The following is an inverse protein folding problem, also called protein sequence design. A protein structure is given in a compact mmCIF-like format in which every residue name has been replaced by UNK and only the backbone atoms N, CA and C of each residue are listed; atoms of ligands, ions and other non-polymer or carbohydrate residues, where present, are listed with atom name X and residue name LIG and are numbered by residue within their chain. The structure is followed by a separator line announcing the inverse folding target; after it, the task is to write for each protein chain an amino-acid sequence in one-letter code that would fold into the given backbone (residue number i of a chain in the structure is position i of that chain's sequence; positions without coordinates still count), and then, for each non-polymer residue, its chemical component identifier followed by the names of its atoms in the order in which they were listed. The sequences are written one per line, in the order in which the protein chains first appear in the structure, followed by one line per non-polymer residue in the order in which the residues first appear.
data_IF_383954083486
#
_entry.id   IF_383954083486
#
_cell.length_a   1.000
_cell.length_b   1.000
_cell.length_c   1.000
_cell.angle_alpha   90.00
_cell.angle_beta   90.00
_cell.angle_gamma   90.00
#
_symmetry.space_group_name_H-M   'P 1'
#
loop_
_entity.id
_entity.type
_entity.pdbx_description
1 polymer ?
#
# COMPACT_ATOMS: atom_id res chain seq x y z
N UNK A 1 25.88 9.21 -69.21
CA UNK A 1 25.26 7.57 -69.65
C UNK A 1 24.43 7.02 -69.04
N UNK A 2 23.50 6.97 -70.01
CA UNK A 2 21.98 6.43 -69.40
C UNK A 2 21.92 5.09 -68.96
N UNK A 3 20.85 4.72 -68.13
CA UNK A 3 19.37 3.46 -68.19
C UNK A 3 18.84 3.75 -67.22
N UNK A 4 17.71 3.76 -67.40
CA UNK A 4 16.19 2.89 -67.48
C UNK A 4 16.03 2.13 -66.10
N UNK A 5 15.17 1.72 -65.17
CA UNK A 5 13.82 1.54 -65.54
C UNK A 5 13.17 1.60 -64.62
N UNK A 6 11.73 2.42 -65.14
CA UNK A 6 10.51 2.28 -64.52
C UNK A 6 9.78 0.59 -64.15
N UNK A 7 9.36 0.53 -63.78
CA UNK A 7 8.04 -0.11 -63.45
C UNK A 7 7.04 -0.16 -62.54
N UNK A 8 5.86 0.39 -62.56
CA UNK A 8 4.66 0.64 -61.76
C UNK A 8 3.92 -1.23 -62.06
N UNK A 9 3.28 -1.32 -60.49
CA UNK A 9 2.89 -2.65 -60.54
C UNK A 9 1.26 -1.91 -59.78
N UNK A 10 -0.05 -2.23 -60.65
CA UNK A 10 -1.06 -2.10 -60.26
C UNK A 10 -1.90 -3.10 -60.70
N UNK A 11 -2.47 -4.00 -59.61
CA UNK A 11 -3.45 -5.19 -59.92
C UNK A 11 -4.49 -4.77 -58.32
N UNK A 12 -5.75 -4.06 -58.47
CA UNK A 12 -7.16 -5.23 -58.40
C UNK A 12 -7.51 -5.78 -57.19
N UNK A 13 -8.27 -4.95 -56.99
CA UNK A 13 -9.65 -5.17 -56.33
C UNK A 13 -9.71 -6.64 -55.89
N UNK A 14 -9.94 -6.43 -54.55
CA UNK A 14 -10.28 -7.69 -53.57
C UNK A 14 -11.35 -7.25 -52.24
N UNK A 15 -12.26 -7.30 -52.78
CA UNK A 15 -13.51 -6.66 -51.21
C UNK A 15 -14.04 -8.38 -50.83
N UNK A 16 -13.36 -8.68 -49.88
CA UNK A 16 -14.65 -9.16 -48.86
C UNK A 16 -14.39 -8.90 -47.31
N UNK A 17 -15.88 -8.55 -46.89
CA UNK A 17 -16.68 -8.05 -46.13
C UNK A 17 -16.08 -9.50 -45.14
N UNK A 18 -15.40 -9.04 -43.96
CA UNK A 18 -15.13 -9.18 -42.65
C UNK A 18 -16.45 -8.46 -41.70
N UNK A 19 -17.11 -8.73 -41.39
CA UNK A 19 -18.11 -8.32 -39.88
C UNK A 19 -17.12 -8.34 -38.64
N UNK A 20 -16.77 -7.46 -37.97
CA UNK A 20 -16.27 -7.56 -36.73
C UNK A 20 -16.01 -6.47 -35.76
N UNK A 21 -17.09 -5.48 -35.16
CA UNK A 21 -17.13 -5.04 -34.01
C UNK A 21 -16.31 -4.06 -33.71
N UNK A 22 -16.61 -2.67 -33.56
CA UNK A 22 -16.32 -1.80 -32.28
C UNK A 22 -15.25 -1.79 -31.45
N UNK A 23 -14.31 -0.84 -31.09
CA UNK A 23 -14.14 -0.40 -30.04
C UNK A 23 -13.73 1.55 -30.02
N UNK A 24 -14.35 1.99 -28.73
CA UNK A 24 -14.66 3.32 -29.20
C UNK A 24 -13.15 4.06 -28.28
N UNK A 25 -13.02 5.00 -29.45
CA UNK A 25 -11.98 5.89 -28.74
C UNK A 25 -13.19 7.45 -27.59
N UNK A 26 -12.82 7.52 -26.21
CA UNK A 26 -13.02 8.60 -25.29
C UNK A 26 -11.72 8.69 -24.22
N UNK A 27 -11.69 10.49 -24.78
CA UNK A 27 -11.49 11.53 -24.57
C UNK A 27 -11.06 11.42 -22.96
N UNK A 28 -10.11 12.37 -21.99
CA UNK A 28 -9.35 12.40 -21.20
C UNK A 28 -10.48 13.37 -20.09
N UNK A 29 -10.95 13.13 -19.53
CA UNK A 29 -11.54 14.22 -18.14
C UNK A 29 -10.95 14.51 -16.85
N UNK A 30 -10.51 15.25 -16.65
CA UNK A 30 -9.59 16.53 -15.36
C UNK A 30 -11.00 16.14 -14.26
N UNK A 31 -11.14 15.81 -12.90
CA UNK A 31 -12.09 16.16 -12.36
C UNK A 31 -11.22 17.13 -11.40
N UNK A 32 -12.09 18.64 -11.28
CA UNK A 32 -11.96 19.74 -10.28
C UNK A 32 -13.28 18.98 -9.28
N UNK A 33 -13.37 18.64 -7.77
CA UNK A 33 -14.07 18.57 -7.39
C UNK A 33 -14.13 18.75 -5.93
N UNK A 34 -14.41 19.98 -5.53
CA UNK A 34 -14.65 20.46 -3.88
C UNK A 34 -15.60 19.59 -3.19
N UNK A 35 -14.96 18.82 -2.10
CA UNK A 35 -15.28 17.70 -1.39
C UNK A 35 -16.41 18.84 -0.33
N UNK A 36 -17.33 18.73 -0.34
CA UNK A 36 -18.59 18.67 0.71
C UNK A 36 -18.99 17.10 1.22
N UNK A 37 -18.57 16.95 2.48
CA UNK A 37 -19.19 15.95 3.56
C UNK A 37 -20.04 15.58 3.32
N UNK A 38 -20.80 14.24 3.58
CA UNK A 38 -22.20 13.57 3.50
C UNK A 38 -23.13 13.43 2.03
N UNK A 39 -22.33 12.64 1.01
CA UNK A 39 -23.15 11.67 0.50
C UNK A 39 -22.34 10.83 0.04
N UNK A 40 -23.44 9.46 0.18
CA UNK A 40 -22.87 8.00 0.24
C UNK A 40 -22.29 7.55 -1.29
N UNK A 41 -21.44 6.88 -0.95
CA UNK A 41 -21.00 6.20 -2.46
C UNK A 41 -21.89 5.27 -3.31
N UNK A 42 -22.53 4.98 -4.42
CA UNK A 42 -23.13 3.89 -4.89
C UNK A 42 -21.86 3.27 -5.92
N UNK A 43 -21.95 2.00 -5.49
CA UNK A 43 -21.21 0.89 -6.26
C UNK A 43 -22.10 0.18 -6.99
N UNK A 44 -22.24 0.26 -8.71
CA UNK A 44 -22.50 -0.56 -9.48
C UNK A 44 -22.04 -1.73 -9.26
N UNK A 45 -22.20 -2.68 -8.87
CA UNK A 45 -21.46 -4.29 -8.99
C UNK A 45 -22.14 -5.19 -10.07
N UNK A 46 -21.44 -5.53 -10.79
CA UNK A 46 -22.02 -6.65 -11.68
C UNK A 46 -21.96 -7.97 -11.36
N UNK A 47 -22.63 -8.60 -10.49
CA UNK A 47 -22.72 -10.21 -10.39
C UNK A 47 -21.94 -10.48 -8.99
N UNK A 48 -22.22 -10.13 -8.00
CA UNK A 48 -22.33 -11.11 -6.71
C UNK A 48 -23.78 -11.89 -6.73
N UNK A 49 -23.48 -13.83 -6.92
CA UNK A 49 -24.30 -14.12 -6.53
C UNK A 49 -24.06 -14.55 -4.87
N UNK A 50 -25.17 -14.41 -3.91
CA UNK A 50 -24.62 -15.09 -2.58
C UNK A 50 -26.15 -15.12 -2.36
N UNK A 51 -26.26 -16.43 -2.00
CA UNK A 51 -27.83 -17.19 -1.11
C UNK A 51 -27.74 -16.91 0.29
N UNK A 52 -27.66 -15.48 1.01
CA UNK A 52 -28.23 -15.72 2.15
C UNK A 52 -28.71 -14.47 2.89
N UNK A 53 -30.43 -15.30 2.78
CA UNK A 53 -31.43 -14.70 2.96
C UNK A 53 -30.87 -14.17 4.88
N UNK A 54 -30.99 -12.49 4.88
CA UNK A 54 -31.19 -12.23 6.21
C UNK A 54 -32.37 -11.84 6.81
N UNK A 55 -33.28 -12.67 7.60
CA UNK A 55 -34.29 -12.16 8.40
C UNK A 55 -34.23 -11.07 9.20
N UNK A 56 -34.79 -9.89 9.31
CA UNK A 56 -34.95 -8.69 9.83
C UNK A 56 -35.90 -8.88 10.88
N UNK A 57 -35.24 -8.67 12.53
CA UNK A 57 -36.44 -8.60 13.19
C UNK A 57 -37.11 -7.22 13.63
N UNK A 58 -38.40 -6.73 13.74
CA UNK A 58 -39.30 -6.00 13.57
C UNK A 58 -38.94 -5.39 15.00
N UNK A 59 -38.90 -3.82 14.72
CA UNK A 59 -39.32 -3.43 16.13
C UNK A 59 -39.48 -3.57 16.99
N UNK A 60 -38.99 -3.09 18.51
CA UNK A 60 -39.91 -3.71 20.05
C UNK A 60 -39.33 -2.44 20.59
N UNK A 61 -40.33 -1.63 21.54
CA UNK A 61 -39.56 -0.50 22.16
C UNK A 61 -39.11 -1.06 23.64
N UNK A 62 -37.95 0.10 24.03
CA UNK A 62 -37.77 0.31 25.32
C UNK A 62 -37.84 -0.29 26.74
N UNK A 63 -36.97 -1.13 27.36
CA UNK A 63 -36.53 -1.36 28.87
C UNK A 63 -35.33 -0.55 29.60
N UNK A 64 -34.90 0.09 30.03
CA UNK A 64 -34.04 0.81 30.89
C UNK A 64 -33.80 0.03 31.94
N UNK A 65 -32.83 -0.48 31.60
CA UNK A 65 -31.71 -0.98 32.68
C UNK A 65 -30.42 -0.73 32.18
N UNK A 66 -29.54 -0.21 33.61
CA UNK A 66 -28.14 0.10 34.28
C UNK A 66 -27.18 -0.58 34.05
N UNK A 67 -25.74 -1.32 33.26
CA UNK A 67 -25.16 -2.17 33.37
C UNK A 67 -24.66 -2.99 32.21
N UNK A 68 -23.06 -2.61 32.33
CA UNK A 68 -22.91 -3.01 31.14
C UNK A 68 -22.73 -2.50 29.82
N UNK A 69 -21.66 -1.79 29.40
CA UNK A 69 -20.78 -1.77 28.03
C UNK A 69 -20.04 -2.55 28.06
N UNK A 70 -20.33 -3.53 27.77
CA UNK A 70 -19.70 -4.64 27.24
C UNK A 70 -19.65 -4.06 25.70
N UNK A 71 -19.51 -2.93 25.34
CA UNK A 71 -19.00 -2.44 23.54
C UNK A 71 -18.21 -3.40 22.90
N UNK A 72 -18.78 -4.70 22.76
CA UNK A 72 -17.94 -5.89 21.59
C UNK A 72 -17.98 -4.35 19.82
N UNK A 73 -16.32 -3.93 20.36
CA UNK A 73 -16.40 -3.32 19.13
C UNK A 73 -16.51 -3.65 17.71
N UNK A 74 -17.45 -2.82 17.12
CA UNK A 74 -17.78 -3.36 15.42
C UNK A 74 -15.98 -3.04 15.35
N UNK A 75 -15.06 -3.78 14.62
CA UNK A 75 -13.68 -3.91 14.43
C UNK A 75 -13.25 -2.87 13.94
N UNK A 76 -13.05 -1.99 15.02
CA UNK A 76 -12.14 -0.99 15.04
C UNK A 76 -10.64 -1.18 14.29
N UNK A 77 -10.05 -0.79 13.44
CA UNK A 77 -9.04 -0.92 12.43
C UNK A 77 -8.01 -0.59 13.76
N UNK A 78 -7.24 -1.48 13.74
CA UNK A 78 -6.03 -1.20 14.86
C UNK A 78 -4.83 -0.09 14.53
N UNK A 79 -4.21 0.97 15.38
CA UNK A 79 -2.94 1.85 14.84
C UNK A 79 -2.55 1.48 14.01
N UNK A 80 -1.70 -0.14 13.99
CA UNK A 80 -0.37 -0.47 13.34
C UNK A 80 -1.12 -0.71 11.79
N UNK A 81 -2.55 -1.11 11.15
CA UNK A 81 -3.12 -1.36 10.50
C UNK A 81 -3.73 -0.01 9.69
N UNK A 82 -3.65 0.75 10.18
CA UNK A 82 -3.81 2.33 10.13
C UNK A 82 -2.31 2.69 9.39
N UNK A 83 -1.09 2.80 10.13
CA UNK A 83 0.32 3.01 9.74
C UNK A 83 0.60 2.43 8.25
N UNK A 84 0.53 1.13 8.34
CA UNK A 84 -0.14 -0.27 7.11
C UNK A 84 -0.33 0.17 6.13
N UNK A 85 -1.58 0.80 5.79
CA UNK A 85 -2.77 1.34 5.05
C UNK A 85 -2.06 2.77 4.81
N UNK A 86 -1.16 3.73 5.53
CA UNK A 86 -0.49 4.83 5.07
C UNK A 86 0.79 4.64 4.30
N UNK A 87 1.84 3.66 4.80
CA UNK A 87 2.43 3.36 4.19
C UNK A 87 2.39 3.02 2.60
N UNK A 88 1.39 2.15 2.49
CA UNK A 88 1.45 1.67 0.85
C UNK A 88 1.33 2.67 -0.12
N UNK A 89 0.51 4.08 0.23
CA UNK A 89 0.83 5.02 -0.68
C UNK A 89 2.24 5.79 -1.21
N UNK A 90 3.02 5.15 -0.27
CA UNK A 90 4.82 5.82 -0.99
C UNK A 90 5.39 4.61 -1.69
N UNK A 91 4.32 3.53 -2.23
CA UNK A 91 5.01 2.34 -3.23
C UNK A 91 5.62 3.01 -4.56
N UNK A 92 6.63 2.62 -5.02
CA UNK A 92 7.07 3.61 -6.11
C UNK A 92 8.10 4.54 -6.11
N UNK A 93 7.83 5.40 -4.55
CA UNK A 93 8.35 6.78 -4.40
C UNK A 93 9.55 6.36 -4.80
N UNK A 94 10.96 7.31 -5.16
CA UNK A 94 12.24 6.57 -5.16
C UNK A 94 13.21 7.09 -4.01
N UNK A 95 13.90 5.98 -3.41
CA UNK A 95 15.05 6.39 -2.85
C UNK A 95 16.31 7.53 -2.99
N UNK A 96 16.66 8.22 -2.15
CA UNK A 96 16.93 8.98 -2.16
C UNK A 96 18.27 9.16 -0.64
N UNK A 97 19.06 9.12 -0.51
CA UNK A 97 19.88 8.98 0.93
C UNK A 97 19.35 10.56 1.61
N UNK A 98 19.18 10.47 2.99
CA UNK A 98 18.85 11.67 3.54
C UNK A 98 17.74 12.11 3.79
N UNK A 99 16.41 11.46 2.53
CA UNK A 99 15.31 12.40 2.37
C UNK A 99 14.59 11.28 3.31
N UNK A 100 13.39 12.17 3.67
CA UNK A 100 12.47 11.73 4.81
C UNK A 100 10.74 12.54 4.11
N UNK A 101 10.95 12.18 2.49
CA UNK A 101 9.67 12.93 2.08
C UNK A 101 9.04 13.93 1.15
N UNK A 102 7.58 14.26 1.10
CA UNK A 102 7.00 13.06 1.13
C UNK A 102 6.88 12.64 -0.78
N UNK A 103 8.01 12.83 -1.32
CA UNK A 103 8.12 12.71 -2.73
C UNK A 103 9.80 11.40 -2.70
N UNK A 104 10.44 11.40 -1.71
CA UNK A 104 11.29 10.20 -1.88
C UNK A 104 11.78 9.98 -0.61
N UNK A 105 12.78 9.39 -0.20
CA UNK A 105 12.95 8.56 1.20
C UNK A 105 13.91 7.80 1.33
N UNK A 106 14.80 7.79 2.36
CA UNK A 106 15.65 6.59 2.40
C UNK A 106 14.92 5.97 3.45
N UNK A 107 15.27 4.79 4.43
CA UNK A 107 14.52 3.41 5.42
C UNK A 107 14.34 4.51 6.34
N UNK A 108 14.79 4.88 6.88
CA UNK A 108 14.66 5.54 8.05
C UNK A 108 13.58 7.33 8.45
N UNK A 109 14.08 7.30 7.01
CA UNK A 109 12.64 8.72 6.87
C UNK A 109 11.67 8.61 6.31
N UNK A 110 11.41 7.22 5.74
CA UNK A 110 10.06 6.14 5.61
C UNK A 110 9.19 6.01 6.79
N UNK A 111 10.30 5.92 7.40
CA UNK A 111 8.81 5.64 8.73
C UNK A 111 9.18 6.27 10.01
N UNK A 112 10.10 7.62 9.71
CA UNK A 112 9.58 8.73 10.07
C UNK A 112 8.47 9.50 9.40
N UNK A 113 8.37 9.65 8.39
CA UNK A 113 7.25 10.23 8.20
C UNK A 113 6.09 9.59 7.98
N UNK A 114 5.73 8.59 7.98
CA UNK A 114 4.40 7.38 8.01
C UNK A 114 4.35 7.92 9.46
N UNK A 115 5.16 7.56 10.18
CA UNK A 115 4.70 7.52 11.58
C UNK A 115 4.55 8.89 12.06
N UNK A 116 4.68 9.98 11.67
CA UNK A 116 4.53 11.91 12.18
C UNK A 116 3.06 11.48 11.29
N UNK A 117 2.76 11.30 10.78
CA UNK A 117 1.22 11.31 10.48
C UNK A 117 0.15 10.69 11.37
N UNK A 118 0.82 10.16 12.09
CA UNK A 118 -0.25 9.15 13.60
C UNK A 118 0.72 10.12 14.40
N UNK A 119 1.08 11.22 14.14
CA UNK A 119 1.32 12.08 15.75
C UNK A 119 2.64 11.45 16.54
N UNK A 120 3.52 10.57 15.85
CA UNK A 120 4.59 9.62 16.64
C UNK A 120 6.30 10.25 15.98
N UNK A 121 6.45 10.80 16.72
CA UNK A 121 8.12 11.46 16.04
C UNK A 121 9.13 10.59 16.62
N UNK A 122 9.25 9.67 15.52
CA UNK A 122 10.83 9.06 15.46
C UNK A 122 11.85 9.53 15.15
N UNK A 123 13.20 9.45 15.72
CA UNK A 123 14.36 9.71 15.29
C UNK A 123 14.54 9.62 14.09
N UNK A 124 15.67 10.75 13.46
CA UNK A 124 15.90 10.52 12.18
C UNK A 124 16.61 9.16 11.92
N UNK A 125 17.76 8.35 12.42
CA UNK A 125 18.70 7.67 11.87
C UNK A 125 17.91 6.00 12.24
N UNK A 126 18.48 5.12 11.26
CA UNK A 126 18.10 3.62 12.05
C UNK A 126 18.90 3.23 12.99
N UNK A 127 19.98 3.89 13.12
CA UNK A 127 20.58 4.28 14.63
C UNK A 127 20.05 4.45 15.69
N UNK A 128 19.09 5.38 15.62
CA UNK A 128 18.50 5.53 17.05
C UNK A 128 16.78 5.11 16.95
N UNK A 129 16.05 4.94 16.60
CA UNK A 129 15.08 4.25 15.83
C UNK A 129 15.15 2.66 16.43
N UNK A 130 16.08 2.14 16.07
CA UNK A 130 16.31 0.98 16.64
C UNK A 130 16.42 0.84 18.34
N UNK A 131 16.37 1.72 19.39
CA UNK A 131 15.92 1.67 20.45
C UNK A 131 14.17 2.48 20.63
N UNK A 132 13.71 3.03 19.88
CA UNK A 132 12.32 3.09 20.18
C UNK A 132 11.43 1.89 20.42
N UNK A 133 10.44 2.86 21.37
CA UNK A 133 9.28 1.67 21.69
C UNK A 133 9.79 0.47 22.16
N UNK A 134 8.69 -1.00 22.19
CA UNK A 134 9.05 -2.09 22.80
C UNK A 134 10.12 -2.75 22.34
N UNK A 135 10.26 -3.60 22.75
CA UNK A 135 11.41 -5.10 21.84
C UNK A 135 10.35 -6.00 21.70
N UNK A 136 10.13 -6.38 20.22
CA UNK A 136 9.17 -7.53 19.99
C UNK A 136 9.95 -9.07 19.14
N UNK A 137 9.88 -10.02 19.50
CA UNK A 137 10.52 -11.19 18.79
C UNK A 137 9.80 -11.10 17.92
N UNK A 138 10.41 -11.84 16.99
CA UNK A 138 10.00 -12.08 15.13
C UNK A 138 8.59 -13.17 15.41
N UNK A 139 8.28 -13.97 15.86
CA UNK A 139 7.07 -14.88 16.14
C UNK A 139 5.91 -13.83 16.39
N UNK A 140 5.95 -12.59 17.42
CA UNK A 140 5.19 -11.46 17.76
C UNK A 140 4.60 -10.60 17.15
N UNK A 141 5.22 -10.17 15.99
CA UNK A 141 5.63 -9.50 14.84
C UNK A 141 3.89 -9.09 14.51
N UNK A 142 3.16 -7.70 14.56
CA UNK A 142 2.03 -7.20 14.24
C UNK A 142 2.45 -6.00 12.95
N UNK A 143 1.10 -6.17 12.62
CA UNK A 143 1.54 -5.41 11.33
C UNK A 143 1.71 -3.95 11.86
N UNK A 144 2.15 -2.59 11.55
CA UNK A 144 3.20 -1.63 11.82
C UNK A 144 4.12 -1.45 12.97
N UNK A 145 4.85 -2.89 13.00
CA UNK A 145 5.77 -3.25 13.61
C UNK A 145 6.80 -2.65 12.85
N UNK A 146 8.10 -1.90 13.29
CA UNK A 146 9.61 -1.86 12.72
C UNK A 146 10.06 -3.26 12.50
N UNK A 147 10.69 -3.61 11.79
CA UNK A 147 11.80 -4.76 11.47
C UNK A 147 12.88 -3.96 11.35
N UNK A 148 14.26 -4.17 11.81
CA UNK A 148 15.53 -3.89 11.37
C UNK A 148 16.35 -4.87 10.57
N UNK A 149 17.53 -4.51 9.97
CA UNK A 149 18.25 -5.40 9.94
C UNK A 149 19.81 -5.17 9.42
N UNK A 150 20.70 -5.89 9.51
CA UNK A 150 22.30 -5.91 9.57
C UNK A 150 22.95 -5.76 7.91
N UNK A 151 22.50 -4.86 7.52
CA UNK A 151 23.14 -4.64 5.74
C UNK A 151 23.90 -4.20 5.71
N UNK A 152 24.84 -3.22 6.44
CA UNK A 152 25.81 -2.93 6.27
C UNK A 152 27.04 -3.11 7.68
N UNK A 153 26.96 -4.18 8.28
CA UNK A 153 27.67 -4.93 8.99
C UNK A 153 27.06 -4.73 10.77
N UNK A 154 26.28 -3.74 10.88
CA UNK A 154 25.65 -3.21 11.83
C UNK A 154 23.94 -2.65 11.37
N UNK A 155 23.21 -2.43 12.20
CA UNK A 155 21.81 -2.21 12.53
C UNK A 155 21.50 -0.84 11.40
N UNK A 156 21.42 -0.96 10.11
CA UNK A 156 21.37 0.00 9.23
C UNK A 156 20.64 0.23 7.93
N UNK A 157 19.46 -0.79 8.17
CA UNK A 157 18.26 -0.80 7.60
C UNK A 157 16.99 -1.09 8.31
N UNK A 158 16.00 -0.43 7.99
CA UNK A 158 14.69 -0.18 8.84
C UNK A 158 13.55 -0.61 7.87
N UNK A 159 12.71 -1.33 8.12
CA UNK A 159 10.94 -1.71 7.12
C UNK A 159 10.15 -1.39 8.19
N UNK A 160 8.46 -1.33 7.55
CA UNK A 160 7.40 -1.72 8.16
C UNK A 160 7.18 -2.94 8.15
N UNK A 161 6.43 -3.90 9.25
CA UNK A 161 6.17 -4.82 9.14
C UNK A 161 4.47 -4.90 8.43
N UNK A 162 4.48 -5.44 7.61
CA UNK A 162 2.68 -5.40 7.07
C UNK A 162 2.12 -6.42 7.32
N UNK A 163 2.34 -7.29 7.79
CA UNK A 163 1.81 -8.46 8.04
C UNK A 163 2.26 -9.77 7.30
N UNK A 164 2.26 -11.10 7.49
CA UNK A 164 2.51 -12.16 6.57
C UNK A 164 3.82 -12.39 6.44
N UNK A 165 4.35 -12.22 6.94
CA UNK A 165 6.02 -11.68 7.13
C UNK A 165 6.86 -11.08 5.99
N UNK A 166 5.79 -10.21 5.55
CA UNK A 166 6.45 -8.93 4.86
C UNK A 166 6.53 -7.28 4.94
N UNK A 167 7.18 -6.63 4.42
CA UNK A 167 7.64 -5.38 5.02
C UNK A 167 7.75 -4.59 4.01
N UNK A 168 7.05 -2.99 4.52
CA UNK A 168 7.66 -2.10 3.60
C UNK A 168 8.83 -1.47 3.70
N UNK A 169 9.52 -0.66 2.89
CA UNK A 169 10.59 -0.33 3.21
C UNK A 169 11.47 0.89 1.79
N UNK A 170 12.00 1.36 2.05
CA UNK A 170 12.63 2.03 1.06
C UNK A 170 14.61 1.35 0.87
N UNK A 171 14.56 0.68 0.16
CA UNK A 171 16.25 0.00 0.26
C UNK A 171 17.00 0.43 0.04
N UNK A 172 17.18 1.13 -0.86
CA UNK A 172 18.32 1.72 -1.16
C UNK A 172 19.14 2.78 -2.61
N UNK A 173 19.42 3.30 -3.03
CA UNK A 173 19.76 4.16 -4.35
C UNK A 173 19.48 2.89 -5.53
N UNK A 174 19.02 3.31 -6.86
CA UNK A 174 17.86 2.72 -7.75
C UNK A 174 16.96 1.70 -7.82
N UNK A 175 16.56 1.27 -6.44
CA UNK A 175 15.04 0.94 -6.14
C UNK A 175 13.96 1.87 -5.17
N UNK A 176 13.08 1.53 -6.03
CA UNK A 176 12.08 2.22 -5.36
C UNK A 176 11.31 1.67 -3.69
N UNK A 177 10.80 2.41 -3.29
CA UNK A 177 9.81 1.69 -1.89
C UNK A 177 9.14 0.86 -2.35
N UNK A 178 9.32 -0.36 -1.68
CA UNK A 178 8.98 -1.69 -1.97
C UNK A 178 7.94 -2.33 -1.16
N UNK A 179 7.73 -3.63 -1.64
CA UNK A 179 7.61 -4.68 -0.52
C UNK A 179 8.84 -5.45 -0.77
N UNK A 180 9.20 -6.41 0.28
CA UNK A 180 9.94 -7.60 0.61
C UNK A 180 9.30 -8.42 2.01
N UNK A 181 10.38 -9.62 1.23
CA UNK A 181 9.69 -10.54 2.34
C UNK A 181 10.76 -10.81 3.45
N UNK A 182 10.21 -10.50 4.57
CA UNK A 182 11.45 -11.54 5.88
C UNK A 182 11.83 -13.00 5.41
N UNK A 183 11.39 -13.77 4.50
CA UNK A 183 11.83 -15.09 4.09
C UNK A 183 12.50 -15.20 2.93
N UNK A 184 12.88 -13.66 2.30
CA UNK A 184 13.68 -13.38 1.27
C UNK A 184 15.33 -13.94 2.17
N UNK A 185 16.35 -14.68 1.09
CA UNK A 185 17.05 -15.02 1.48
C UNK A 185 18.32 -13.85 1.77
N UNK A 186 18.36 -12.99 1.36
CA UNK A 186 18.92 -12.07 1.89
C UNK A 186 18.78 -11.62 3.26
N UNK A 187 16.97 -11.21 3.46
CA UNK A 187 16.20 -10.58 4.69
C UNK A 187 16.32 -11.29 5.93
N UNK A 188 16.28 -12.43 5.37
CA UNK A 188 16.35 -13.46 6.67
C UNK A 188 17.68 -13.78 6.94
N UNK A 189 18.70 -13.54 6.67
CA UNK A 189 20.57 -13.33 7.24
C UNK A 189 20.00 -12.62 7.98
N UNK A 190 19.92 -10.73 7.28
CA UNK A 190 20.06 -9.94 7.85
C UNK A 190 19.53 -9.31 8.62
N UNK A 191 18.31 -9.97 9.18
CA UNK A 191 17.19 -9.77 10.22
C UNK A 191 17.62 -9.70 12.06
N UNK A 192 17.83 -8.15 12.67
CA UNK A 192 18.26 -8.30 13.32
C UNK A 192 17.36 -7.84 14.71
N UNK A 193 16.42 -7.36 14.74
CA UNK A 193 15.58 -7.31 15.95
C UNK A 193 14.22 -6.81 15.49
N UNK A 194 13.14 -6.29 15.93
CA UNK A 194 12.00 -5.70 15.82
C UNK A 194 11.36 -4.37 16.97
N UNK A 195 10.93 -3.72 16.72
CA UNK A 195 10.26 -2.87 17.75
C UNK A 195 8.66 -2.57 17.64
N UNK A 196 7.80 -2.53 18.43
CA UNK A 196 6.63 -1.65 18.57
C UNK A 196 6.44 -0.40 18.71
N UNK A 197 5.88 0.58 17.94
CA UNK A 197 6.12 2.22 18.75
C UNK A 197 4.21 2.07 18.69
N UNK A 198 3.14 1.88 18.22
CA UNK A 198 1.63 1.80 18.45
C UNK A 198 1.60 0.68 19.65
N UNK A 199 0.75 0.94 20.38
CA UNK A 199 0.34 -0.08 21.66
C UNK A 199 -1.55 -0.11 20.96
#
# INVERSE_FOLDING_TARGET
MRNKKNMLIKCIVGALVFTGACLINTQNAKADTTLTPNKGITLKTSELKTTKVIKAPSDGQETLDSGSTDTASRGAISKGTQVVNYAYKFLGKPYVYGAAGPNAFDCSGLTQYVFSKFGINLSRTTYTQVGEGTKVNRSDLKPGDLVFFNTQGSTSHVGIYIGNGEFIHAPRTGKPVMVSSLSDGYYSQKYATARRIVK
#
